data_IF_094294899614
#
_entry.id   IF_094294899614
#
_cell.length_a   1.000
_cell.length_b   1.000
_cell.length_c   1.000
_cell.angle_alpha   90.00
_cell.angle_beta   90.00
_cell.angle_gamma   90.00
#
_symmetry.space_group_name_H-M   'P 1'
#
loop_
_entity.id
_entity.type
_entity.pdbx_description
1 polymer ?
#
# COMPACT_ATOMS: atom_id res chain seq x y z
N UNK A 1 48.18 39.25 33.21
CA UNK A 1 46.64 39.24 32.72
C UNK A 1 46.55 38.43 31.97
N UNK A 2 45.95 36.85 31.93
CA UNK A 2 45.78 36.26 31.22
C UNK A 2 44.62 35.82 30.48
N UNK A 3 43.95 36.21 29.59
CA UNK A 3 42.78 35.76 28.75
C UNK A 3 42.34 34.47 28.53
N UNK A 4 41.46 34.28 28.62
CA UNK A 4 40.89 33.22 28.29
C UNK A 4 39.68 33.02 27.15
N UNK A 5 40.40 32.33 26.20
CA UNK A 5 39.68 31.67 25.04
C UNK A 5 38.79 30.82 25.39
N UNK A 6 37.36 30.67 24.72
CA UNK A 6 36.45 29.51 25.00
C UNK A 6 36.81 28.54 23.91
N UNK A 7 36.97 27.47 24.17
CA UNK A 7 37.22 26.08 23.61
C UNK A 7 35.59 26.34 22.31
N UNK A 8 35.92 25.56 20.77
CA UNK A 8 34.56 25.41 20.11
C UNK A 8 34.33 24.42 20.71
N UNK A 9 32.43 23.96 20.29
CA UNK A 9 32.17 22.38 20.64
C UNK A 9 32.51 21.23 20.15
N UNK A 10 32.40 20.08 20.58
CA UNK A 10 32.77 19.07 19.57
C UNK A 10 31.72 18.88 18.19
N UNK A 11 32.37 18.65 17.17
CA UNK A 11 31.75 18.87 15.93
C UNK A 11 31.19 16.87 16.14
N UNK A 12 30.04 17.12 16.35
CA UNK A 12 29.10 15.71 16.13
C UNK A 12 30.10 14.53 14.72
N UNK A 13 30.67 13.64 14.81
CA UNK A 13 30.73 13.26 14.17
C UNK A 13 29.36 12.54 13.09
N UNK A 14 29.81 12.85 11.68
CA UNK A 14 28.73 12.88 10.82
C UNK A 14 28.64 11.34 10.57
N UNK A 15 27.58 10.82 10.85
CA UNK A 15 27.42 9.43 10.48
C UNK A 15 27.86 8.94 9.13
N UNK A 16 28.83 8.38 8.35
CA UNK A 16 29.17 8.13 7.67
C UNK A 16 28.80 7.92 6.23
N UNK A 17 28.26 8.11 5.33
CA UNK A 17 27.47 8.03 4.35
C UNK A 17 27.38 6.76 3.77
N UNK A 18 28.48 6.15 4.07
CA UNK A 18 29.02 4.32 3.81
C UNK A 18 27.85 3.71 4.62
N UNK A 19 27.50 3.95 6.28
CA UNK A 19 26.70 3.42 7.12
C UNK A 19 25.34 3.87 6.43
N UNK A 20 24.84 5.10 6.05
CA UNK A 20 23.48 4.89 5.43
C UNK A 20 23.43 4.00 4.49
N UNK A 21 23.94 4.15 3.36
CA UNK A 21 24.03 3.06 2.15
C UNK A 21 23.66 1.33 2.81
N UNK A 22 24.93 1.06 3.69
CA UNK A 22 25.01 0.27 4.14
C UNK A 22 23.46 -0.73 4.61
N UNK A 23 22.80 0.38 5.55
CA UNK A 23 21.19 0.21 6.16
C UNK A 23 20.31 0.56 5.46
N UNK A 24 20.81 1.05 4.32
CA UNK A 24 19.55 0.86 2.66
C UNK A 24 19.60 -0.58 2.28
N UNK A 25 21.02 -1.12 1.77
CA UNK A 25 20.84 -2.47 1.37
C UNK A 25 20.55 -3.14 2.20
N UNK A 26 21.01 -3.72 3.38
CA UNK A 26 20.07 -4.16 4.33
C UNK A 26 18.68 -4.09 4.64
N UNK A 27 17.97 -3.13 4.62
CA UNK A 27 16.70 -3.08 4.56
C UNK A 27 15.86 -3.73 3.18
N UNK A 28 16.53 -3.06 2.32
CA UNK A 28 15.84 -3.54 0.70
C UNK A 28 16.04 -5.10 0.51
N UNK A 29 17.27 -5.49 1.03
CA UNK A 29 17.46 -7.09 1.48
C UNK A 29 16.27 -8.21 2.07
N UNK A 30 16.26 -7.37 3.38
CA UNK A 30 14.82 -7.93 4.39
C UNK A 30 13.63 -7.42 3.79
N UNK A 31 13.31 -6.03 3.54
CA UNK A 31 11.90 -5.91 2.67
C UNK A 31 11.86 -6.51 1.54
N UNK A 32 12.26 -6.88 0.42
CA UNK A 32 12.96 -7.14 -0.93
C UNK A 32 13.06 -7.87 -1.02
N UNK A 33 13.23 -9.85 -0.07
CA UNK A 33 14.11 -10.48 -0.22
C UNK A 33 13.73 -11.53 0.66
N UNK A 34 12.32 -12.10 0.29
CA UNK A 34 11.45 -13.63 0.60
C UNK A 34 10.38 -14.43 -0.20
N UNK A 35 10.90 -13.99 -1.70
CA UNK A 35 10.43 -15.14 -2.73
C UNK A 35 10.69 -15.13 -3.90
N UNK A 36 11.20 -15.68 -4.40
CA UNK A 36 11.48 -16.12 -5.62
C UNK A 36 13.23 -15.97 -6.27
N UNK A 37 14.03 -16.27 -5.41
CA UNK A 37 15.37 -16.48 -5.80
C UNK A 37 15.80 -17.88 -6.81
N UNK A 38 14.66 -18.54 -6.91
CA UNK A 38 15.04 -19.61 -8.16
C UNK A 38 14.14 -19.73 -9.16
N UNK A 39 13.96 -18.42 -9.64
CA UNK A 39 13.30 -18.45 -11.12
C UNK A 39 14.20 -17.47 -12.45
N UNK A 40 15.35 -17.08 -11.51
CA UNK A 40 16.43 -16.32 -12.50
C UNK A 40 17.85 -16.94 -12.74
N UNK A 41 17.34 -17.97 -13.41
CA UNK A 41 18.64 -18.43 -14.07
C UNK A 41 18.19 -18.64 -15.89
N UNK A 42 18.71 -17.98 -16.75
CA UNK A 42 18.98 -17.86 -17.83
C UNK A 42 18.27 -16.76 -18.68
N UNK A 43 18.68 -15.60 -18.76
CA UNK A 43 19.05 -15.24 -19.84
C UNK A 43 18.61 -13.51 -20.16
N UNK A 44 20.13 -12.99 -20.01
CA UNK A 44 20.46 -11.67 -20.66
C UNK A 44 21.09 -11.99 -21.74
N UNK A 45 20.41 -11.35 -22.64
CA UNK A 45 21.33 -10.96 -23.96
C UNK A 45 19.86 -9.98 -24.42
N UNK A 46 20.49 -8.41 -24.78
CA UNK A 46 20.07 -7.43 -25.11
C UNK A 46 20.06 -7.89 -26.90
N UNK A 47 19.61 -7.50 -27.26
CA UNK A 47 19.54 -7.03 -28.94
C UNK A 47 17.63 -6.61 -29.26
N UNK A 48 18.32 -5.19 -29.64
CA UNK A 48 17.70 -3.95 -30.14
C UNK A 48 17.34 -5.02 -31.81
N UNK A 49 15.89 -5.33 -32.09
CA UNK A 49 15.33 -5.66 -33.18
C UNK A 49 14.21 -5.18 -33.39
N UNK A 50 14.23 -4.11 -33.85
CA UNK A 50 12.99 -3.82 -34.49
C UNK A 50 12.31 -5.24 -35.68
N UNK A 51 11.54 -6.03 -35.24
CA UNK A 51 10.75 -6.59 -35.64
C UNK A 51 9.43 -7.21 -35.50
N UNK A 52 8.60 -6.93 -36.38
CA UNK A 52 7.62 -6.96 -36.02
C UNK A 52 7.14 -8.29 -36.15
N UNK A 53 6.96 -9.44 -34.73
CA UNK A 53 6.45 -10.83 -35.31
C UNK A 53 5.39 -10.94 -34.69
N UNK A 54 4.59 -10.97 -35.99
CA UNK A 54 3.35 -11.35 -35.36
C UNK A 54 3.13 -13.01 -34.96
N UNK A 55 2.85 -13.07 -33.80
CA UNK A 55 2.59 -14.53 -33.32
C UNK A 55 1.91 -15.08 -34.58
N UNK A 56 3.00 -16.32 -35.00
CA UNK A 56 2.28 -17.14 -35.87
C UNK A 56 0.79 -17.98 -35.22
N UNK A 57 -0.24 -17.96 -35.87
CA UNK A 57 -1.79 -18.81 -35.16
C UNK A 57 -0.94 -19.99 -34.82
N UNK A 58 -0.84 -20.07 -33.36
CA UNK A 58 -0.65 -21.91 -33.12
C UNK A 58 -2.22 -22.47 -33.77
N UNK A 59 -2.25 -24.05 -34.35
CA UNK A 59 -3.22 -24.32 -34.73
C UNK A 59 -3.92 -24.33 -33.81
N UNK A 60 -5.22 -23.58 -34.10
CA UNK A 60 -6.75 -23.85 -33.06
C UNK A 60 -7.08 -24.83 -32.85
N UNK A 61 -6.57 -26.19 -32.52
CA UNK A 61 -7.43 -26.77 -31.73
C UNK A 61 -8.43 -26.91 -31.14
N UNK A 62 -9.58 -27.82 -30.84
CA UNK A 62 -10.28 -27.33 -30.20
C UNK A 62 -9.67 -27.49 -28.56
N UNK A 63 -10.46 -26.43 -27.77
CA UNK A 63 -9.94 -26.09 -26.26
C UNK A 63 -10.83 -26.67 -25.59
N UNK A 64 -10.43 -27.67 -24.28
CA UNK A 64 -11.02 -28.13 -23.45
C UNK A 64 -10.88 -27.96 -22.32
N UNK A 65 -11.89 -27.84 -21.17
CA UNK A 65 -11.06 -27.88 -19.72
C UNK A 65 -11.32 -29.54 -19.26
N UNK A 66 -10.03 -30.26 -19.42
CA UNK A 66 -9.89 -31.54 -19.00
C UNK A 66 -8.96 -31.51 -17.61
N UNK A 67 -9.04 -33.21 -17.43
CA UNK A 67 -8.40 -32.90 -16.24
C UNK A 67 -6.69 -32.20 -15.34
N UNK A 68 -5.96 -32.03 -16.84
CA UNK A 68 -4.57 -30.74 -17.15
C UNK A 68 -5.21 -29.56 -16.59
N UNK A 69 -5.88 -28.55 -17.21
CA UNK A 69 -7.13 -27.37 -17.15
C UNK A 69 -6.91 -27.36 -15.91
N UNK A 70 -7.95 -27.95 -15.44
CA UNK A 70 -8.06 -28.54 -14.16
C UNK A 70 -7.13 -27.75 -12.88
N UNK A 71 -6.29 -29.05 -13.09
CA UNK A 71 -4.86 -28.98 -12.10
C UNK A 71 -4.09 -27.39 -12.44
N UNK A 72 -4.08 -27.07 -13.48
CA UNK A 72 -3.71 -25.56 -13.95
C UNK A 72 -4.52 -24.33 -13.69
N UNK A 73 -5.87 -24.66 -13.59
CA UNK A 73 -6.56 -23.66 -12.99
C UNK A 73 -6.25 -23.70 -11.33
N UNK A 74 -6.04 -24.61 -10.59
CA UNK A 74 -5.62 -25.01 -8.84
C UNK A 74 -4.55 -24.50 -8.92
N UNK A 75 -3.51 -24.74 -9.33
CA UNK A 75 -2.11 -24.18 -9.04
C UNK A 75 -2.47 -22.48 -9.48
N UNK A 76 -2.63 -21.82 -10.03
CA UNK A 76 -3.41 -20.78 -10.43
C UNK A 76 -3.58 -20.13 -9.16
N UNK A 77 -5.06 -20.75 -8.66
CA UNK A 77 -5.52 -20.54 -7.44
C UNK A 77 -4.44 -20.29 -6.70
N UNK A 78 -4.12 -21.75 -6.05
CA UNK A 78 -2.61 -21.55 -4.94
C UNK A 78 -1.71 -20.30 -5.53
N UNK A 79 -1.86 -19.96 -6.42
CA UNK A 79 -0.45 -18.95 -6.38
C UNK A 79 -1.07 -17.37 -6.32
N UNK A 80 -2.53 -17.13 -5.88
CA UNK A 80 -2.98 -15.79 -5.41
C UNK A 80 -3.96 -15.54 -7.02
N UNK A 81 -3.35 -16.12 -7.99
CA UNK A 81 -4.91 -15.45 -9.25
C UNK A 81 -5.66 -16.25 -9.50
N UNK A 82 -7.04 -15.04 -8.87
CA UNK A 82 -8.43 -16.28 -9.18
C UNK A 82 -8.33 -16.84 -10.35
N UNK A 83 -8.02 -17.65 -11.32
CA UNK A 83 -8.55 -18.25 -12.24
C UNK A 83 -10.26 -18.79 -12.24
N UNK A 84 -10.69 -18.47 -13.01
CA UNK A 84 -12.15 -19.07 -13.20
C UNK A 84 -12.10 -20.09 -14.24
N UNK A 85 -11.73 -19.95 -15.63
CA UNK A 85 -10.96 -21.12 -16.34
C UNK A 85 -9.97 -21.19 -16.88
N UNK A 86 -9.79 -22.31 -17.45
CA UNK A 86 -8.51 -22.83 -17.66
C UNK A 86 -8.39 -23.67 -19.48
N UNK A 87 -8.35 -23.28 -20.36
CA UNK A 87 -8.50 -24.20 -21.65
C UNK A 87 -7.62 -24.35 -22.44
N UNK A 88 -7.13 -25.93 -22.74
CA UNK A 88 -6.15 -26.10 -23.07
C UNK A 88 -6.31 -26.86 -24.31
N UNK A 89 -5.17 -26.99 -25.53
CA UNK A 89 -5.59 -27.81 -26.44
C UNK A 89 -5.95 -29.19 -26.68
N UNK A 90 -6.86 -29.86 -26.61
CA UNK A 90 -7.15 -31.35 -26.80
C UNK A 90 -6.05 -32.10 -26.95
N UNK A 91 -5.34 -31.76 -27.94
CA UNK A 91 -4.27 -31.98 -28.64
C UNK A 91 -2.86 -31.41 -28.27
N UNK A 92 -2.74 -31.66 -26.66
CA UNK A 92 -1.35 -31.63 -26.69
C UNK A 92 0.21 -32.25 -26.63
N UNK A 93 1.05 -32.06 -26.93
CA UNK A 93 2.16 -32.09 -27.57
C UNK A 93 2.70 -33.37 -26.50
N UNK A 94 3.29 -34.22 -26.40
CA UNK A 94 3.56 -35.70 -25.15
C UNK A 94 4.66 -34.63 -24.60
N UNK A 95 5.58 -33.89 -25.06
CA UNK A 95 6.60 -33.40 -24.94
C UNK A 95 6.62 -31.63 -25.22
N UNK A 96 7.09 -30.74 -24.70
CA UNK A 96 7.56 -29.21 -25.33
C UNK A 96 6.14 -28.59 -24.99
N UNK A 97 6.63 -27.71 -25.66
CA UNK A 97 5.85 -25.84 -25.01
C UNK A 97 4.74 -25.77 -25.53
N UNK A 98 3.43 -25.39 -25.40
CA UNK A 98 1.97 -24.87 -25.19
C UNK A 98 0.93 -24.13 -24.67
N UNK A 99 -0.16 -23.58 -25.43
CA UNK A 99 -0.56 -22.80 -25.34
C UNK A 99 -1.96 -23.03 -24.49
N UNK A 100 -2.33 -22.49 -23.27
CA UNK A 100 -3.83 -22.40 -23.17
C UNK A 100 -4.16 -21.20 -22.39
N UNK A 101 -5.64 -21.07 -22.92
CA UNK A 101 -6.65 -19.78 -22.56
C UNK A 101 -6.94 -19.88 -20.72
N UNK A 102 -6.35 -18.51 -20.11
CA UNK A 102 -6.72 -18.42 -18.80
C UNK A 102 -7.91 -17.34 -18.88
N UNK A 103 -8.86 -17.58 -18.09
CA UNK A 103 -9.94 -16.87 -17.91
C UNK A 103 -9.88 -16.35 -16.39
N UNK A 104 -10.08 -15.07 -16.01
CA UNK A 104 -9.52 -14.59 -14.55
C UNK A 104 -10.87 -12.90 -14.96
N UNK A 105 -11.96 -13.49 -14.14
CA UNK A 105 -13.50 -12.46 -13.85
C UNK A 105 -13.48 -12.62 -15.46
N UNK A 106 -13.21 -10.93 -16.13
CA UNK A 106 -13.81 -11.23 -17.14
C UNK A 106 -13.01 -11.13 -18.51
N UNK A 107 -11.80 -11.61 -17.62
CA UNK A 107 -10.54 -10.89 -18.60
C UNK A 107 -9.82 -12.21 -18.88
N UNK A 108 -9.32 -12.32 -20.30
CA UNK A 108 -8.69 -13.82 -20.92
C UNK A 108 -7.07 -13.32 -21.10
N UNK A 109 -6.12 -14.44 -20.70
CA UNK A 109 -5.05 -14.13 -21.33
C UNK A 109 -4.17 -15.57 -21.65
N UNK A 110 -3.08 -15.82 -22.20
CA UNK A 110 -2.72 -16.89 -22.79
C UNK A 110 -1.71 -17.14 -21.63
N UNK A 111 -1.76 -18.57 -20.98
CA UNK A 111 -0.78 -19.46 -20.56
C UNK A 111 -0.08 -20.32 -21.48
N UNK A 112 1.34 -19.33 -21.58
CA UNK A 112 2.21 -20.91 -21.80
C UNK A 112 2.70 -21.66 -20.64
N UNK A 113 2.75 -23.29 -20.88
CA UNK A 113 3.49 -24.00 -20.39
C UNK A 113 4.54 -24.82 -20.65
N UNK A 114 5.17 -25.22 -20.36
CA UNK A 114 6.77 -25.99 -20.86
C UNK A 114 6.75 -27.05 -20.15
N UNK A 115 7.12 -28.03 -20.75
CA UNK A 115 7.54 -29.05 -20.13
C UNK A 115 9.16 -29.26 -19.10
N UNK A 116 9.17 -29.66 -18.18
CA UNK A 116 10.26 -29.64 -17.30
C UNK A 116 10.95 -31.14 -17.21
N UNK A 117 10.11 -32.08 -17.76
CA UNK A 117 10.55 -33.27 -17.84
C UNK A 117 10.56 -33.90 -16.09
N UNK A 118 10.00 -33.13 -15.56
CA UNK A 118 9.59 -33.65 -13.78
C UNK A 118 8.15 -33.36 -13.15
N UNK A 119 7.48 -32.54 -14.77
CA UNK A 119 6.10 -31.62 -14.18
C UNK A 119 6.65 -30.56 -15.32
N UNK A 120 5.41 -29.80 -15.29
CA UNK A 120 5.36 -28.19 -16.24
C UNK A 120 5.45 -27.26 -15.01
N UNK A 121 6.19 -26.03 -15.65
CA UNK A 121 6.04 -24.69 -15.65
C UNK A 121 4.88 -23.95 -16.36
N UNK A 122 4.88 -22.75 -15.51
CA UNK A 122 3.72 -22.09 -16.36
C UNK A 122 3.97 -20.69 -16.09
N UNK A 123 3.17 -19.71 -17.28
CA UNK A 123 3.84 -18.19 -17.51
C UNK A 123 2.83 -17.80 -18.26
N UNK A 124 2.00 -16.24 -17.85
CA UNK A 124 1.68 -15.27 -18.73
C UNK A 124 2.31 -14.18 -18.56
N UNK A 125 3.23 -14.40 -19.91
CA UNK A 125 3.44 -13.50 -20.96
C UNK A 125 2.79 -12.35 -20.71
N UNK A 126 3.85 -11.34 -20.45
CA UNK A 126 3.34 -9.67 -20.13
C UNK A 126 2.37 -9.30 -19.51
N UNK A 127 1.99 -10.07 -18.18
CA UNK A 127 0.57 -9.77 -17.42
C UNK A 127 1.17 -9.54 -16.28
N UNK A 128 0.57 -8.71 -15.63
CA UNK A 128 0.27 -7.96 -14.13
C UNK A 128 -0.90 -9.04 -13.47
N UNK A 129 -0.61 -9.62 -12.55
CA UNK A 129 -1.52 -9.64 -11.36
C UNK A 129 -1.46 -8.60 -10.13
N UNK A 130 -2.41 -7.64 -10.30
CA UNK A 130 -2.94 -6.17 -9.68
C UNK A 130 -3.80 -6.81 -8.37
N UNK A 131 -2.73 -6.45 -6.97
CA UNK A 131 -4.07 -7.08 -5.94
C UNK A 131 -4.73 -5.60 -5.35
N UNK A 132 -5.90 -5.67 -5.78
CA UNK A 132 -6.83 -4.62 -5.39
C UNK A 132 -6.50 -3.71 -4.54
N UNK A 133 -6.47 -4.69 -3.09
CA UNK A 133 -6.27 -4.09 -1.77
C UNK A 133 -4.82 -3.23 -1.74
N UNK A 134 -3.89 -3.89 -2.41
CA UNK A 134 -2.71 -2.83 -2.26
C UNK A 134 -2.90 -1.77 -3.39
N UNK A 135 -3.18 -1.99 -4.82
CA UNK A 135 -4.18 -0.34 -5.49
C UNK A 135 -4.58 0.82 -4.25
N UNK A 136 -5.98 -0.28 -3.90
CA UNK A 136 -6.82 0.95 -3.10
C UNK A 136 -5.46 1.46 -1.74
N UNK A 137 -4.65 0.74 -1.51
CA UNK A 137 -3.57 1.43 -0.36
C UNK A 137 -2.76 2.37 -0.87
N UNK A 138 -2.42 2.18 -2.07
CA UNK A 138 -1.30 2.96 -2.80
C UNK A 138 -2.03 4.04 -3.12
N UNK A 139 -3.31 4.08 -3.64
CA UNK A 139 -4.41 5.45 -4.11
C UNK A 139 -4.78 6.04 -2.54
N UNK A 140 -4.63 5.57 -1.80
CA UNK A 140 -4.82 6.01 -0.64
C UNK A 140 -4.03 7.01 -0.01
N UNK A 141 -2.86 6.67 0.01
CA UNK A 141 -1.60 7.37 0.40
C UNK A 141 -1.09 8.41 -0.99
N UNK A 142 -1.11 7.90 -1.79
CA UNK A 142 -0.34 8.72 -2.93
C UNK A 142 -1.33 9.96 -3.24
N UNK A 143 -2.79 9.98 -3.56
CA UNK A 143 -3.58 10.72 -3.83
C UNK A 143 -4.96 10.71 -2.71
N UNK A 144 -5.53 9.94 -2.09
CA UNK A 144 -6.99 10.69 -1.68
C UNK A 144 -6.80 11.35 -0.18
N UNK A 145 -5.59 10.71 0.18
CA UNK A 145 -4.93 11.99 1.27
C UNK A 145 -4.11 13.04 1.27
N UNK A 146 -4.46 13.58 -0.12
CA UNK A 146 -4.19 15.16 -0.78
C UNK A 146 -5.15 16.01 -0.81
N UNK A 147 -6.15 14.53 -1.34
CA UNK A 147 -7.12 15.33 -1.86
C UNK A 147 -8.71 15.48 -0.83
N UNK A 148 -9.06 14.12 -0.63
CA UNK A 148 -10.40 13.83 0.52
C UNK A 148 -9.70 12.61 0.77
N UNK A 149 -9.66 12.37 1.81
CA UNK A 149 -9.05 10.74 2.78
C UNK A 149 -10.78 9.86 2.25
N UNK A 150 -11.54 10.61 1.90
CA UNK A 150 -12.39 9.74 1.81
C UNK A 150 -13.10 8.92 0.09
N UNK A 151 -12.47 9.54 -0.74
CA UNK A 151 -12.23 8.84 -1.97
C UNK A 151 -11.99 7.48 -1.86
N UNK A 152 -12.52 6.85 -2.68
CA UNK A 152 -12.32 5.58 -3.26
C UNK A 152 -13.03 5.25 -4.31
N UNK A 153 -12.10 3.99 -4.92
CA UNK A 153 -12.20 3.54 -5.85
C UNK A 153 -12.75 2.11 -6.40
N UNK A 154 -14.43 1.67 -6.85
CA UNK A 154 -14.67 0.48 -6.95
C UNK A 154 -13.89 -0.34 -7.34
N UNK A 155 -13.28 -0.27 -8.45
CA UNK A 155 -12.93 -0.98 -9.03
C UNK A 155 -11.76 -1.96 -8.73
N UNK A 156 -11.07 -0.90 -7.57
CA UNK A 156 -9.84 -1.96 -6.88
C UNK A 156 -10.60 -2.80 -6.14
N UNK A 157 -10.78 -4.06 -6.80
CA UNK A 157 -11.46 -5.07 -5.84
C UNK A 157 -10.96 -6.20 -6.44
N UNK A 158 -10.06 -7.24 -5.62
CA UNK A 158 -10.32 -8.94 -5.94
C UNK A 158 -8.42 -8.72 -6.52
N UNK A 159 -8.91 -9.73 -7.87
CA UNK A 159 -7.01 -9.24 -8.64
C UNK A 159 -7.83 -8.77 -9.92
N UNK A 160 -6.55 -7.86 -10.56
CA UNK A 160 -6.72 -7.84 -11.18
C UNK A 160 -5.83 -7.87 -12.57
N UNK A 161 -5.90 -8.65 -13.38
CA UNK A 161 -5.13 -9.02 -14.55
C UNK A 161 -5.11 -7.88 -15.42
N UNK A 162 -3.94 -7.64 -15.71
CA UNK A 162 -3.41 -6.62 -16.86
C UNK A 162 -2.06 -6.48 -17.65
N UNK A 163 -2.60 -6.08 -19.06
CA UNK A 163 -1.28 -6.24 -19.87
C UNK A 163 -0.19 -5.17 -19.33
N UNK A 164 0.94 -5.76 -19.05
CA UNK A 164 2.20 -4.64 -18.98
C UNK A 164 2.40 -3.70 -20.24
N UNK A 165 2.27 -2.32 -19.54
CA UNK A 165 2.42 -1.45 -20.26
C UNK A 165 1.03 -0.72 -21.05
N UNK A 166 0.10 -1.43 -20.47
CA UNK A 166 -1.19 -1.27 -21.16
C UNK A 166 -2.00 0.19 -19.62
N UNK A 167 -2.62 0.17 -19.95
CA UNK A 167 -3.41 1.70 -18.73
C UNK A 167 -5.04 1.24 -18.99
N UNK A 168 -5.84 1.62 -17.57
CA UNK A 168 -6.95 1.31 -17.46
C UNK A 168 -7.72 2.39 -16.44
N UNK A 169 -8.84 2.72 -16.52
CA UNK A 169 -9.73 3.57 -15.81
C UNK A 169 -10.56 3.20 -15.00
N UNK A 170 -10.67 3.91 -13.65
CA UNK A 170 -11.77 3.52 -12.63
C UNK A 170 -12.13 4.93 -12.40
N UNK A 171 -13.80 4.66 -11.81
CA UNK A 171 -14.75 5.83 -11.17
C UNK A 171 -13.96 5.49 -9.89
N UNK A 172 -13.79 7.10 -9.61
CA UNK A 172 -13.26 7.41 -8.01
C UNK A 172 -14.84 7.95 -7.61
N UNK A 173 -15.24 7.72 -6.23
CA UNK A 173 -16.38 8.26 -5.77
C UNK A 173 -16.14 8.97 -4.19
N UNK A 174 -17.29 9.26 -3.81
CA UNK A 174 -16.85 9.59 -2.07
C UNK A 174 -18.51 9.51 -2.13
N UNK A 175 -18.68 8.07 -1.20
CA UNK A 175 -20.00 7.34 -0.66
C UNK A 175 -20.24 6.99 -2.12
N UNK A 176 -21.44 7.12 -2.49
CA UNK A 176 -21.81 6.66 -4.13
C UNK A 176 -22.15 7.80 -5.13
N UNK A 177 -21.31 8.96 -4.81
CA UNK A 177 -21.31 9.92 -5.63
C UNK A 177 -20.44 9.87 -6.37
N UNK A 178 -20.12 9.88 -7.56
CA UNK A 178 -19.03 9.98 -9.10
C UNK A 178 -18.21 11.36 -8.72
N UNK A 179 -16.83 11.19 -8.71
CA UNK A 179 -16.01 12.41 -8.10
C UNK A 179 -14.73 12.45 -9.26
N UNK A 180 -14.61 11.76 -9.93
CA UNK A 180 -13.65 12.01 -10.76
C UNK A 180 -13.41 10.41 -11.28
N UNK A 181 -11.84 10.22 -11.86
CA UNK A 181 -11.68 9.06 -12.69
C UNK A 181 -9.89 8.91 -12.21
N UNK A 182 -9.73 7.57 -12.20
CA UNK A 182 -8.08 7.21 -11.51
C UNK A 182 -7.91 5.99 -13.00
N UNK A 183 -7.06 6.76 -13.46
CA UNK A 183 -5.81 5.94 -15.00
C UNK A 183 -4.82 5.57 -14.27
N UNK A 184 -4.79 3.53 -14.22
CA UNK A 184 -3.81 3.15 -13.77
C UNK A 184 -2.93 2.38 -14.66
N UNK A 185 -1.82 3.34 -14.99
CA UNK A 185 -0.28 2.35 -15.75
C UNK A 185 -0.16 1.33 -15.00
N UNK A 186 0.40 0.57 -15.98
CA UNK A 186 0.81 -1.21 -15.59
C UNK A 186 2.40 -1.00 -16.16
N UNK A 187 3.27 -0.75 -15.34
CA UNK A 187 4.95 0.02 -15.43
C UNK A 187 5.80 -1.53 -15.62
N UNK A 188 4.92 -2.96 -14.63
CA UNK A 188 5.90 -3.95 -15.06
C UNK A 188 5.38 -5.30 -14.52
N UNK A 189 5.66 -6.41 -14.67
CA UNK A 189 4.74 -7.99 -14.19
C UNK A 189 4.93 -7.86 -12.65
N UNK A 190 5.75 -7.60 -11.98
CA UNK A 190 5.51 -7.16 -10.73
C UNK A 190 4.49 -6.70 -9.80
N UNK A 191 3.49 -5.90 -10.75
CA UNK A 191 2.77 -4.72 -10.18
C UNK A 191 3.34 -3.32 -9.88
N UNK A 192 3.87 -3.34 -10.61
CA UNK A 192 4.29 -1.51 -10.25
C UNK A 192 3.42 -0.62 -11.11
N UNK A 193 2.96 0.40 -10.61
CA UNK A 193 1.92 1.12 -11.24
C UNK A 193 2.26 2.65 -10.96
N UNK A 194 1.71 3.24 -11.90
CA UNK A 194 1.52 4.51 -11.78
C UNK A 194 -0.08 4.84 -11.83
N UNK A 195 -0.40 6.29 -10.88
CA UNK A 195 -1.60 6.49 -10.60
C UNK A 195 -1.87 7.76 -10.86
N UNK A 196 -2.87 8.47 -11.94
CA UNK A 196 -3.01 9.65 -12.60
C UNK A 196 -4.75 9.99 -12.09
N UNK A 197 -4.40 11.02 -11.03
CA UNK A 197 -5.98 11.19 -10.56
C UNK A 197 -6.61 12.62 -11.00
N UNK A 198 -7.93 12.33 -12.49
CA UNK A 198 -8.88 13.55 -12.68
C UNK A 198 -9.71 13.33 -11.96
N UNK A 199 -10.19 14.71 -11.87
CA UNK A 199 -11.67 14.88 -10.97
C UNK A 199 -11.84 16.60 -10.19
N UNK A 200 -13.07 16.56 -10.02
CA UNK A 200 -13.28 17.72 -8.98
C UNK A 200 -12.61 17.51 -7.60
N UNK A 201 -11.52 18.85 -6.88
CA UNK A 201 -11.33 19.11 -5.77
C UNK A 201 -12.50 19.08 -4.91
N UNK A 202 -12.74 17.82 -3.80
CA UNK A 202 -13.80 17.83 -3.22
C UNK A 202 -13.70 19.70 -2.65
N UNK A 203 -14.77 20.59 -2.51
CA UNK A 203 -14.27 21.52 -1.77
C UNK A 203 -14.10 21.33 -0.15
N UNK A 204 -13.06 21.61 0.05
CA UNK A 204 -12.00 21.78 1.73
C UNK A 204 -13.16 21.75 2.28
N UNK A 205 -13.41 20.75 3.50
CA UNK A 205 -14.75 20.62 4.70
C UNK A 205 -14.28 22.06 5.03
N UNK A 206 -15.83 23.15 5.04
CA UNK A 206 -15.57 24.28 5.05
C UNK A 206 -15.53 24.19 6.76
N UNK A 207 -14.13 24.84 6.93
CA UNK A 207 -13.58 24.76 8.43
C UNK A 207 -14.58 25.44 8.73
N UNK A 208 -15.84 25.27 9.93
CA UNK A 208 -16.51 26.35 10.54
C UNK A 208 -15.60 26.96 11.56
N UNK A 209 -15.55 28.42 11.11
CA UNK A 209 -14.42 29.22 12.13
C UNK A 209 -14.75 28.61 13.24
N UNK A 210 -13.73 28.38 14.40
CA UNK A 210 -13.97 27.56 15.98
C UNK A 210 -15.01 28.93 15.98
N UNK A 211 -15.96 29.08 16.66
CA UNK A 211 -16.63 30.13 17.07
C UNK A 211 -15.76 31.20 18.49
N UNK A 212 -15.53 32.25 17.89
CA UNK A 212 -14.49 33.41 18.48
C UNK A 212 -14.79 32.55 20.48
N UNK A 213 -13.59 31.99 20.63
CA UNK A 213 -13.75 31.83 21.89
C UNK A 213 -13.81 32.75 22.86
N UNK A 214 -14.89 32.31 23.23
CA UNK A 214 -15.80 33.22 24.33
C UNK A 214 -14.94 32.93 25.65
N UNK A 215 -14.79 34.13 25.92
CA UNK A 215 -13.66 34.46 27.19
C UNK A 215 -14.31 33.76 28.18
N UNK A 216 -14.21 31.98 28.17
CA UNK A 216 -14.51 31.12 29.41
C UNK A 216 -13.75 31.87 30.51
N UNK A 217 -13.76 32.13 31.61
CA UNK A 217 -13.01 32.31 32.77
C UNK A 217 -12.80 30.83 33.50
N UNK A 218 -11.96 30.88 34.25
CA UNK A 218 -11.55 29.93 34.77
C UNK A 218 -12.57 28.80 34.82
N UNK A 219 -11.75 27.33 34.70
CA UNK A 219 -13.11 26.09 34.68
C UNK A 219 -12.69 25.24 35.46
N UNK A 220 -12.96 25.03 36.72
CA UNK A 220 -12.67 24.08 37.66
C UNK A 220 -13.41 22.72 36.82
N UNK A 221 -12.25 21.68 36.71
CA UNK A 221 -12.84 20.13 36.52
C UNK A 221 -12.34 19.31 37.87
N UNK A 222 -13.17 19.05 38.29
CA UNK A 222 -12.93 17.40 39.60
C UNK A 222 -13.09 16.06 38.70
N UNK A 223 -11.74 15.28 39.04
CA UNK A 223 -11.87 14.45 38.56
C UNK A 223 -11.52 12.84 39.99
N UNK A 224 -12.45 12.17 39.63
CA UNK A 224 -12.14 11.10 40.12
C UNK A 224 -10.90 10.05 39.80
N UNK A 225 -9.77 10.16 40.40
CA UNK A 225 -8.78 9.12 40.57
C UNK A 225 -9.31 7.92 40.84
N UNK A 226 -9.04 6.79 39.81
CA UNK A 226 -8.39 4.87 40.53
C UNK A 226 -8.15 5.37 41.57
N UNK A 227 -8.59 4.51 42.60
CA UNK A 227 -7.84 4.32 43.93
C UNK A 227 -6.53 3.96 43.78
N UNK A 228 -5.75 4.53 44.30
CA UNK A 228 -4.18 4.24 44.12
C UNK A 228 -3.51 5.32 43.07
N UNK A 229 -3.59 5.94 42.67
CA UNK A 229 -3.03 6.88 41.37
C UNK A 229 -3.37 8.75 41.97
N UNK A 230 -2.27 8.73 42.68
CA UNK A 230 -1.32 10.49 42.63
C UNK A 230 -0.77 10.74 43.97
N UNK A 231 0.33 11.10 44.23
CA UNK A 231 1.01 12.11 43.09
C UNK A 231 2.17 11.58 42.84
N UNK A 232 2.89 11.73 41.67
CA UNK A 232 4.18 11.58 41.50
C UNK A 232 4.84 10.54 39.99
N UNK A 233 3.24 10.09 39.87
CA UNK A 233 3.66 8.87 38.41
C UNK A 233 2.30 9.62 37.01
N UNK A 234 3.07 9.24 35.49
CA UNK A 234 2.32 10.20 34.75
C UNK A 234 1.20 9.99 34.73
N UNK A 235 0.19 11.06 34.37
CA UNK A 235 -0.87 10.35 33.88
C UNK A 235 -0.63 9.94 32.16
N UNK A 236 -1.10 8.65 31.83
CA UNK A 236 -1.23 8.09 30.39
C UNK A 236 -2.24 8.37 29.88
N UNK A 237 -2.68 9.18 28.85
CA UNK A 237 -3.57 9.39 28.15
C UNK A 237 -4.94 9.67 28.32
N UNK A 238 -5.43 10.79 27.85
CA UNK A 238 -6.80 11.33 27.84
C UNK A 238 -7.66 11.56 28.76
N UNK A 239 -7.24 13.50 28.81
CA UNK A 239 -7.82 13.92 29.49
C UNK A 239 -8.70 14.97 28.56
N UNK A 240 -10.35 14.56 28.75
CA UNK A 240 -11.27 15.26 27.74
C UNK A 240 -11.39 16.92 28.65
N UNK A 241 -11.51 18.02 28.11
CA UNK A 241 -12.07 19.30 28.65
C UNK A 241 -13.29 19.25 28.16
N UNK A 242 -14.59 19.13 28.18
CA UNK A 242 -15.63 19.00 27.65
C UNK A 242 -16.06 18.52 26.16
N UNK A 243 -15.99 18.60 25.18
CA UNK A 243 -16.50 17.93 24.01
C UNK A 243 -15.23 18.13 22.84
N UNK A 244 -14.20 18.86 23.73
CA UNK A 244 -12.36 19.00 22.85
C UNK A 244 -11.42 18.11 23.25
N UNK A 245 -10.65 17.44 22.72
CA UNK A 245 -9.40 16.97 23.00
C UNK A 245 -8.83 18.09 22.51
N UNK A 246 -8.28 18.77 23.87
CA UNK A 246 -6.79 19.23 23.46
C UNK A 246 -5.50 18.37 23.36
N UNK A 247 -5.21 18.12 22.43
CA UNK A 247 -4.16 17.40 21.78
C UNK A 247 -3.21 16.75 23.00
N UNK A 248 -2.57 15.77 22.22
CA UNK A 248 -1.30 14.68 23.17
C UNK A 248 -0.31 15.95 23.28
N UNK A 249 -0.06 16.58 24.69
CA UNK A 249 0.65 17.38 25.13
C UNK A 249 1.56 16.82 26.60
N UNK A 250 2.47 15.92 26.34
CA UNK A 250 3.22 15.43 27.11
C UNK A 250 4.92 15.92 26.78
N UNK A 251 5.02 17.29 27.67
CA UNK A 251 6.12 17.89 26.76
C UNK A 251 6.91 19.33 26.73
N UNK A 252 5.82 19.97 27.58
CA UNK A 252 6.22 21.83 27.71
C UNK A 252 5.64 22.14 29.20
N UNK A 253 6.47 22.39 30.24
CA UNK A 253 6.04 22.98 31.76
C UNK A 253 5.16 24.18 31.32
N UNK A 254 4.28 24.42 31.53
CA UNK A 254 3.38 25.18 31.65
C UNK A 254 1.72 25.32 31.57
N UNK A 255 1.01 24.68 31.40
CA UNK A 255 -0.44 25.13 31.53
C UNK A 255 -1.64 24.08 32.67
N UNK A 256 -0.63 23.91 33.58
CA UNK A 256 -1.33 23.80 35.09
C UNK A 256 -1.06 24.05 36.41
N UNK A 257 -1.25 25.11 36.49
CA UNK A 257 -0.98 26.12 37.60
C UNK A 257 -1.15 25.87 39.18
N UNK A 258 -2.36 24.70 39.04
CA UNK A 258 -2.69 24.18 40.74
C UNK A 258 -3.19 23.05 40.60
N UNK A 259 -2.75 21.68 41.46
CA UNK A 259 -3.41 20.29 41.53
C UNK A 259 -3.37 20.89 43.14
N UNK A 260 -4.50 20.35 43.44
CA UNK A 260 -4.92 20.03 44.71
C UNK A 260 -5.57 19.25 45.18
N UNK A 261 -4.78 18.32 45.78
CA UNK A 261 -5.80 17.19 46.41
C UNK A 261 -6.92 17.21 47.27
N UNK A 262 -8.13 16.66 47.24
CA UNK A 262 -9.51 16.20 47.29
C UNK A 262 -9.74 14.68 48.15
N UNK A 263 -11.03 15.13 48.96
CA UNK A 263 -11.64 14.20 49.74
C UNK A 263 -11.80 13.14 48.31
N UNK A 264 -12.33 13.40 47.05
CA UNK A 264 -12.92 12.33 46.06
C UNK A 264 -11.80 12.45 45.10
N UNK A 265 -10.44 12.54 44.80
CA UNK A 265 -9.47 12.87 43.74
C UNK A 265 -8.59 13.99 43.55
N UNK A 266 -7.94 14.13 42.51
CA UNK A 266 -7.42 15.65 41.89
C UNK A 266 -8.54 16.61 41.40
N UNK A 267 -8.31 17.71 42.18
CA UNK A 267 -8.71 18.68 41.30
C UNK A 267 -7.65 19.53 40.21
N UNK A 268 -7.72 20.40 39.50
CA UNK A 268 -7.16 20.60 38.00
C UNK A 268 -7.93 21.82 38.12
N UNK A 269 -6.81 23.11 38.22
CA UNK A 269 -7.39 24.70 37.54
C UNK A 269 -6.80 24.92 36.29
N UNK A 270 -7.16 24.99 34.91
CA UNK A 270 -7.03 24.96 33.64
C UNK A 270 -7.29 26.89 33.36
N UNK A 271 -6.32 28.08 33.47
CA UNK A 271 -6.35 28.80 32.86
C UNK A 271 -6.68 29.42 31.02
#
# INVERSE_FOLDING_TARGET
MHGYYPQPPPQKTGMSALTIVLIIVVVALVLGGGGCLLCIGIAASVSDTDHADGAAPVAQGTLVRDSFAIDLETRFRNQGVPATTVLCPASRPARGDFQCELTVGADRATVQVRDTGSGFAFDVPDTAFLDGAKLSASFQTQIASKIDARLRVPCFTGTLMKKVGSQFSCEVVVGATATGTVVVSVDDAKGSVRMDYTGARAPAPAVTPAAKPVAAGPRVVDFVCPPGQAPGGAVRAGCLCGSDIIGTACGAPGNFTDVTATARGCRFVCQ
#
